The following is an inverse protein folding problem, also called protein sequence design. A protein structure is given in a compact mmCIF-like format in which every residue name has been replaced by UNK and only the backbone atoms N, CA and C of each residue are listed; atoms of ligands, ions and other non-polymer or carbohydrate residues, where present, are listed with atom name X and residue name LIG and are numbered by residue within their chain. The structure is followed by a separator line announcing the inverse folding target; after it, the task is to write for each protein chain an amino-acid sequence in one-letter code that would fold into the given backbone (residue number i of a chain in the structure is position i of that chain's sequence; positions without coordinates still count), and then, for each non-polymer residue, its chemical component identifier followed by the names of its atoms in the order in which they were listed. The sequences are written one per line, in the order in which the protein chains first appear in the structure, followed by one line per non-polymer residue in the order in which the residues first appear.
data_IF_635689065097
#
_entry.id   IF_635689065097
#
_cell.length_a   1.000
_cell.length_b   1.000
_cell.length_c   1.000
_cell.angle_alpha   90.00
_cell.angle_beta   90.00
_cell.angle_gamma   90.00
#
_symmetry.space_group_name_H-M   'P 1'
#
loop_
_entity.id
_entity.type
_entity.pdbx_description
1 polymer ?
#
# COMPACT_ATOMS: atom_id res chain seq x y z
N UNK A 1 30.17 -0.34 5.40
CA UNK A 1 28.21 0.39 5.43
C UNK A 1 28.88 1.70 4.64
N UNK A 2 27.84 2.29 3.79
CA UNK A 2 28.88 3.50 3.05
C UNK A 2 27.23 4.28 3.86
N UNK A 3 27.70 5.22 4.73
CA UNK A 3 26.76 6.20 5.55
C UNK A 3 25.80 7.03 4.05
N UNK A 4 24.53 6.93 4.22
CA UNK A 4 23.48 7.82 3.57
C UNK A 4 23.99 9.35 4.06
N UNK A 5 25.02 9.81 3.32
CA UNK A 5 25.10 11.54 3.61
C UNK A 5 25.14 12.06 2.17
N UNK A 6 24.09 11.75 1.60
CA UNK A 6 23.41 12.47 0.72
C UNK A 6 22.34 13.13 1.49
N UNK A 7 22.21 14.48 1.32
CA UNK A 7 21.07 15.92 1.50
C UNK A 7 19.68 15.23 1.64
N UNK A 8 19.50 14.17 2.69
CA UNK A 8 18.32 13.77 2.76
C UNK A 8 17.74 13.87 3.95
N UNK A 9 16.81 14.83 4.17
CA UNK A 9 16.07 15.10 5.12
C UNK A 9 15.95 14.09 6.34
N UNK A 10 15.47 14.08 7.60
CA UNK A 10 15.33 13.17 7.97
C UNK A 10 13.44 12.56 7.81
N UNK A 11 13.19 13.90 7.16
CA UNK A 11 11.35 13.24 6.54
C UNK A 11 11.52 12.93 5.29
N UNK A 12 12.60 12.93 4.47
CA UNK A 12 12.48 12.03 3.61
C UNK A 12 12.53 10.89 3.93
N UNK A 13 13.78 10.66 4.81
CA UNK A 13 14.02 8.91 5.43
C UNK A 13 12.75 8.62 6.02
N UNK A 14 11.65 9.23 6.56
CA UNK A 14 10.94 9.08 7.55
C UNK A 14 9.86 8.35 6.59
N UNK A 15 9.58 9.48 5.46
CA UNK A 15 8.68 9.21 4.58
C UNK A 15 8.94 7.69 3.41
N UNK A 16 10.28 7.56 2.94
CA UNK A 16 10.40 6.22 2.77
C UNK A 16 10.15 5.06 3.84
N UNK A 17 10.64 5.23 4.90
CA UNK A 17 10.21 4.14 6.02
C UNK A 17 8.93 3.67 6.22
N UNK A 18 8.00 4.73 6.21
CA UNK A 18 6.26 4.59 6.12
C UNK A 18 5.97 4.04 4.69
N UNK A 19 6.97 4.75 3.66
CA UNK A 19 5.94 4.30 2.62
C UNK A 19 6.44 2.37 2.65
N UNK A 20 8.02 2.03 2.91
CA UNK A 20 8.17 0.39 3.02
C UNK A 20 7.25 -0.05 4.29
N UNK A 21 6.82 0.75 5.23
CA UNK A 21 6.45 -0.09 6.50
C UNK A 21 5.26 0.36 7.21
N UNK A 22 3.87 0.24 6.31
CA UNK A 22 2.62 1.23 6.01
C UNK A 22 2.01 0.98 8.16
N UNK A 23 1.77 2.07 8.23
CA UNK A 23 0.83 1.89 9.57
C UNK A 23 -0.59 1.37 9.17
N UNK A 24 -1.56 0.28 10.10
CA UNK A 24 -2.34 -0.03 10.15
C UNK A 24 -3.16 0.29 11.05
N UNK A 25 -4.34 0.55 10.91
CA UNK A 25 -5.45 0.66 12.20
C UNK A 25 -6.47 -0.56 12.04
N UNK A 26 -6.87 -0.88 13.37
CA UNK A 26 -8.37 -1.46 12.88
C UNK A 26 -9.46 -0.86 13.44
N UNK A 27 -10.97 -0.89 12.21
CA UNK A 27 -11.82 -0.22 12.49
C UNK A 27 -13.09 -0.96 12.34
N UNK A 28 -14.08 -1.20 13.34
CA UNK A 28 -14.99 -2.24 13.17
C UNK A 28 -14.64 -3.35 12.40
N UNK A 29 -13.29 -3.79 13.22
CA UNK A 29 -12.99 -5.18 12.60
C UNK A 29 -11.95 -5.35 11.16
N UNK A 30 -12.23 -4.30 10.58
CA UNK A 30 -11.20 -4.01 9.38
C UNK A 30 -9.85 -3.59 9.48
N UNK A 31 -8.78 -4.00 8.81
CA UNK A 31 -7.62 -3.81 8.58
C UNK A 31 -7.25 -2.74 7.47
N UNK A 32 -7.39 -1.50 8.37
CA UNK A 32 -7.23 -0.37 7.14
C UNK A 32 -5.93 0.43 7.00
N UNK A 33 -5.21 0.68 6.03
CA UNK A 33 -4.11 1.29 5.94
C UNK A 33 -4.08 3.14 6.49
N UNK A 34 -3.55 3.44 7.73
CA UNK A 34 -3.62 4.28 8.35
C UNK A 34 -4.07 5.99 7.73
N UNK A 35 -3.11 5.79 6.66
CA UNK A 35 -3.08 7.23 5.90
C UNK A 35 -3.97 7.02 4.48
N UNK A 36 -4.99 5.61 4.61
CA UNK A 36 -6.20 6.03 3.66
C UNK A 36 -7.39 6.14 4.33
N UNK A 37 -7.40 5.53 5.86
CA UNK A 37 -8.19 5.61 6.35
C UNK A 37 -9.12 7.29 6.44
N UNK A 38 -10.69 7.41 6.07
CA UNK A 38 -11.46 8.38 5.69
C UNK A 38 -12.99 7.82 6.62
N UNK A 39 -13.84 8.54 7.44
CA UNK A 39 -14.88 7.91 7.80
C UNK A 39 -15.88 7.95 7.17
N UNK A 40 -15.63 9.02 6.33
CA UNK A 40 -16.82 9.00 5.21
C UNK A 40 -16.74 7.81 4.14
N UNK A 41 -15.54 7.78 3.75
CA UNK A 41 -15.46 6.74 2.58
C UNK A 41 -15.55 5.60 3.48
N UNK A 42 -15.37 5.32 4.70
CA UNK A 42 -15.25 4.03 5.02
C UNK A 42 -16.82 3.72 4.69
N UNK A 43 -17.70 4.35 5.07
CA UNK A 43 -19.18 4.30 5.56
C UNK A 43 -19.71 4.28 3.83
N UNK A 44 -19.22 4.62 2.98
CA UNK A 44 -19.26 4.44 1.74
C UNK A 44 -19.30 3.34 1.44
N UNK A 45 -17.77 2.79 1.51
CA UNK A 45 -17.91 0.99 1.03
C UNK A 45 -18.41 0.32 1.79
N UNK A 46 -18.63 0.69 2.65
CA UNK A 46 -18.94 -0.18 3.50
C UNK A 46 -20.90 -0.61 3.20
N UNK A 47 -21.08 0.57 3.03
CA UNK A 47 -22.77 0.10 2.18
C UNK A 47 -22.49 -0.47 0.71
N UNK A 48 -21.61 -0.13 -0.04
CA UNK A 48 -21.37 -0.49 -1.52
C UNK A 48 -21.22 -2.39 -1.26
N UNK A 49 -20.07 -2.73 -0.27
CA UNK A 49 -19.41 -4.03 -0.16
C UNK A 49 -20.38 -4.72 1.03
N UNK A 50 -21.71 -4.30 1.12
CA UNK A 50 -22.80 -5.30 1.82
C UNK A 50 -22.38 -5.35 3.27
N UNK A 51 -21.27 -4.95 4.07
CA UNK A 51 -20.41 -4.99 5.15
C UNK A 51 -19.45 -6.34 4.59
N UNK A 52 -19.04 -6.88 3.44
CA UNK A 52 -17.90 -7.92 3.39
C UNK A 52 -16.75 -7.29 3.65
N UNK A 53 -16.08 -7.80 4.97
CA UNK A 53 -15.25 -7.00 5.55
C UNK A 53 -13.58 -7.15 4.06
N UNK A 54 -13.59 -8.22 3.22
CA UNK A 54 -12.94 -8.30 2.00
C UNK A 54 -13.04 -6.84 1.29
N UNK A 55 -14.07 -7.29 1.04
CA UNK A 55 -14.21 -6.03 0.20
C UNK A 55 -13.78 -5.01 0.28
N UNK A 56 -14.69 -4.24 1.88
CA UNK A 56 -13.91 -2.92 2.52
C UNK A 56 -12.23 -3.15 2.87
N UNK A 57 -11.49 -3.74 2.73
CA UNK A 57 -10.60 -3.81 2.93
C UNK A 57 -9.53 -3.33 1.92
N UNK A 58 -10.36 -4.38 0.90
CA UNK A 58 -9.50 -4.15 -0.75
C UNK A 58 -9.76 -2.58 -1.19
N UNK A 59 -10.86 -2.31 -1.19
CA UNK A 59 -10.81 -0.88 -1.51
C UNK A 59 -10.54 0.32 -0.90
N UNK A 60 -10.70 0.05 0.35
CA UNK A 60 -10.39 1.33 1.45
C UNK A 60 -8.43 1.08 1.34
N UNK A 61 -7.88 0.03 1.12
CA UNK A 61 -6.31 0.02 0.88
C UNK A 61 -5.94 -0.15 -0.69
N UNK A 62 -6.47 0.23 -1.28
CA UNK A 62 -6.41 0.11 -2.51
C UNK A 62 -5.24 1.22 -3.32
N UNK A 63 -4.38 1.21 -3.74
CA UNK A 63 -2.96 2.45 -3.92
C UNK A 63 -2.73 2.05 -5.69
N UNK A 64 -2.67 2.86 -6.46
CA UNK A 64 -2.16 2.94 -8.01
C UNK A 64 -0.98 3.07 -7.94
N UNK A 65 0.59 2.20 -7.71
CA UNK A 65 1.70 1.98 -7.60
C UNK A 65 2.20 3.38 -7.93
N UNK A 66 1.69 4.30 -9.51
CA UNK A 66 2.27 5.22 -9.95
C UNK A 66 1.95 6.41 -8.93
N UNK A 67 0.84 6.51 -8.28
CA UNK A 67 0.37 7.68 -6.95
C UNK A 67 2.16 8.37 -6.68
N UNK A 68 2.43 6.61 -6.23
CA UNK A 68 3.56 7.23 -5.08
C UNK A 68 4.29 8.60 -5.96
N UNK A 69 4.60 8.45 -7.42
CA UNK A 69 5.66 8.63 -8.28
C UNK A 69 4.65 10.28 -9.00
N UNK A 70 4.26 10.46 -8.50
CA UNK A 70 4.07 12.15 -9.49
C UNK A 70 4.68 13.15 -9.65
N UNK A 71 5.95 12.83 -9.31
CA UNK A 71 7.01 13.93 -9.28
C UNK A 71 8.10 14.17 -10.09
N UNK A 72 8.85 12.76 -10.47
CA UNK A 72 9.98 12.99 -11.36
C UNK A 72 10.12 11.63 -12.14
N UNK A 73 9.79 11.61 -13.66
CA UNK A 73 10.13 10.90 -14.35
C UNK A 73 10.21 11.84 -15.72
N UNK A 74 11.27 11.51 -16.16
CA UNK A 74 11.90 11.97 -17.42
C UNK A 74 11.37 10.79 -18.69
N UNK A 75 10.56 11.02 -19.36
CA UNK A 75 9.57 10.49 -20.34
C UNK A 75 10.31 9.43 -21.51
N UNK A 76 12.13 9.19 -20.98
CA UNK A 76 12.86 8.67 -21.89
C UNK A 76 13.01 7.04 -21.01
N UNK A 77 13.21 6.55 -20.12
CA UNK A 77 13.40 5.53 -19.11
C UNK A 77 11.70 4.52 -19.59
N UNK A 78 11.82 3.08 -19.31
CA UNK A 78 11.11 2.17 -18.84
C UNK A 78 10.01 1.92 -17.85
N UNK A 79 9.41 3.24 -17.36
CA UNK A 79 8.90 3.66 -16.37
C UNK A 79 8.17 2.73 -15.74
N UNK A 80 7.34 2.11 -16.78
CA UNK A 80 6.63 0.66 -16.66
C UNK A 80 7.06 -0.72 -15.85
N UNK A 81 8.61 -0.92 -16.48
CA UNK A 81 9.08 -2.28 -16.10
C UNK A 81 9.78 -1.83 -14.32
N UNK A 82 9.86 -0.68 -13.94
CA UNK A 82 10.22 0.17 -12.83
C UNK A 82 8.72 0.24 -11.78
N UNK A 83 7.77 0.85 -12.15
CA UNK A 83 6.27 0.22 -11.56
C UNK A 83 6.48 -1.04 -11.19
N UNK A 84 6.55 -1.70 -11.77
CA UNK A 84 6.13 -3.32 -11.71
C UNK A 84 7.35 -3.60 -10.73
N UNK A 85 8.31 -3.68 -10.93
CA UNK A 85 9.57 -4.20 -10.20
C UNK A 85 9.10 -3.36 -8.67
N UNK A 86 8.87 -2.05 -8.20
CA UNK A 86 8.63 -1.58 -7.02
C UNK A 86 7.25 -2.29 -6.60
N UNK A 87 6.58 -2.53 -7.43
CA UNK A 87 4.84 -3.19 -6.83
C UNK A 87 5.31 -4.26 -5.97
N UNK A 88 6.05 -5.20 -6.78
CA UNK A 88 6.39 -6.24 -6.25
C UNK A 88 7.53 -6.14 -4.97
N UNK A 89 8.40 -5.34 -4.82
CA UNK A 89 9.12 -5.02 -3.77
C UNK A 89 8.53 -4.18 -2.52
N UNK A 90 7.35 -3.51 -2.80
CA UNK A 90 6.18 -2.99 -1.77
C UNK A 90 5.69 -4.41 -1.25
N UNK A 91 5.28 -5.19 -2.14
CA UNK A 91 4.27 -6.60 -1.71
C UNK A 91 5.11 -7.13 -0.23
N UNK A 92 6.64 -7.36 -1.04
CA UNK A 92 7.61 -7.88 -0.24
C UNK A 92 7.59 -7.54 1.20
N UNK A 93 7.76 -5.83 1.29
CA UNK A 93 8.28 -5.35 2.76
C UNK A 93 7.13 -5.26 3.41
N UNK A 94 5.67 -4.99 2.34
CA UNK A 94 4.85 -4.93 3.62
C UNK A 94 4.18 -5.79 3.61
N UNK A 95 4.07 -7.51 3.29
CA UNK A 95 4.05 -8.91 3.94
C UNK A 95 4.50 -8.96 5.21
N UNK A 96 5.86 -8.88 4.93
CA UNK A 96 6.74 -9.00 5.96
C UNK A 96 6.77 -8.31 7.40
N UNK A 97 6.07 -6.96 7.15
CA UNK A 97 6.15 -6.02 8.19
C UNK A 97 4.59 -6.47 8.49
N UNK A 98 3.71 -6.55 7.68
CA UNK A 98 2.27 -7.21 8.53
C UNK A 98 2.55 -8.32 9.09
N UNK A 99 3.13 -9.66 8.81
CA UNK A 99 3.43 -10.55 9.07
C UNK A 99 4.08 -10.94 10.54
N UNK A 100 5.20 -9.78 10.50
CA UNK A 100 5.82 -9.61 12.12
C UNK A 100 4.92 -9.19 12.89
N UNK A 101 4.01 -8.11 12.77
CA UNK A 101 2.61 -7.48 13.56
C UNK A 101 1.93 -7.83 13.97
N UNK A 102 1.16 -8.90 13.10
CA UNK A 102 0.20 -9.72 13.26
C UNK A 102 0.36 -11.10 13.27
N UNK A 103 0.77 -12.18 13.25
CA UNK A 103 1.77 -13.14 13.02
C UNK A 103 0.57 -13.94 13.32
N UNK A 104 -0.92 -13.64 14.03
CA UNK A 104 -2.29 -14.97 14.23
C UNK A 104 -2.83 -14.86 12.82
N UNK A 105 -2.67 -13.25 12.31
CA UNK A 105 -3.37 -12.55 10.96
C UNK A 105 -3.63 -13.25 10.03
N UNK A 106 -4.02 -14.02 9.07
CA UNK A 106 -4.36 -14.05 7.64
C UNK A 106 -3.99 -12.80 6.56
N UNK A 107 -3.39 -12.15 6.31
CA UNK A 107 -2.78 -11.12 5.96
C UNK A 107 -2.66 -11.07 4.67
N UNK A 108 -3.27 -10.41 4.17
CA UNK A 108 -2.69 -10.92 2.54
C UNK A 108 -2.36 -8.99 1.84
N UNK A 109 -1.19 -9.18 1.24
CA UNK A 109 -0.76 -8.13 0.21
C UNK A 109 -0.89 -8.53 -1.05
N UNK A 110 -1.71 -7.59 -1.90
CA UNK A 110 -1.68 -8.25 -3.37
C UNK A 110 -1.06 -7.10 -4.54
N UNK A 111 -0.61 -7.64 -5.20
CA UNK A 111 -0.33 -6.41 -6.41
C UNK A 111 -0.66 -7.42 -7.60
N UNK A 112 -1.70 -6.10 -8.48
CA UNK A 112 -1.92 -7.14 -9.49
C UNK A 112 -2.30 -5.99 -10.60
N UNK A 113 -2.57 -6.47 -11.88
CA UNK A 113 -2.47 -5.20 -13.19
C UNK A 113 -3.78 -5.08 -13.99
N UNK A 114 -4.59 -3.89 -13.97
CA UNK A 114 -6.23 -4.14 -14.90
C UNK A 114 -5.83 -4.27 -16.20
N UNK A 115 -7.08 -3.97 -17.11
CA UNK A 115 -6.97 -4.16 -18.29
C UNK A 115 -6.61 -2.95 -19.15
N UNK A 116 -6.48 -2.21 -18.35
CA UNK A 116 -5.71 -0.55 -18.40
C UNK A 116 -3.72 -0.58 -18.53
N UNK A 117 -3.64 -1.95 -18.12
CA UNK A 117 -2.35 -1.83 -17.83
C UNK A 117 -2.34 -0.90 -16.62
N UNK A 118 -2.76 -0.58 -15.82
CA UNK A 118 -2.14 0.83 -14.26
C UNK A 118 -2.48 -1.07 -12.93
N UNK A 119 -1.19 -0.88 -12.80
CA UNK A 119 -0.10 -1.22 -11.44
C UNK A 119 -0.82 -0.75 -9.98
N UNK A 120 -2.01 -2.07 -9.34
CA UNK A 120 -2.15 -1.91 -7.98
C UNK A 120 -1.42 -2.60 -6.62
N UNK A 121 -1.90 -1.95 -6.12
CA UNK A 121 -1.32 -2.39 -4.42
C UNK A 121 -2.34 -2.89 -3.46
N UNK A 122 -2.49 -3.50 -3.00
CA UNK A 122 -3.81 -3.74 -1.74
C UNK A 122 -3.90 -4.42 -0.62
N UNK A 123 -4.12 -4.10 0.17
CA UNK A 123 -4.21 -5.35 1.39
C UNK A 123 -5.53 -5.19 2.31
N UNK A 124 -5.40 -7.00 2.72
CA UNK A 124 -6.75 -7.35 3.20
C UNK A 124 -6.45 -8.92 3.93
N UNK A 125 -7.46 -8.92 4.88
CA UNK A 125 -7.42 -10.12 5.48
C UNK A 125 -8.57 -11.39 5.20
N UNK A 126 -7.78 -12.48 4.57
CA UNK A 126 -8.48 -13.52 4.43
C UNK A 126 -9.39 -14.34 6.03
N UNK A 127 -10.66 -14.79 5.42
CA UNK A 127 -11.38 -15.32 6.82
C UNK A 127 -10.48 -17.36 6.46
#
# INVERSE_FOLDING_TARGET
MENVNVKSDLKTALAFAKFFYPDVLEVEGCLILKDKFSREIFELWKEDCQNDKVCIEKMMNLYQVRDFFHINVDEKEDIEEQIKVLGNVLKVFWTLSLKDRFPERNIVVEVFEEDDGELFITVYEKK
#
